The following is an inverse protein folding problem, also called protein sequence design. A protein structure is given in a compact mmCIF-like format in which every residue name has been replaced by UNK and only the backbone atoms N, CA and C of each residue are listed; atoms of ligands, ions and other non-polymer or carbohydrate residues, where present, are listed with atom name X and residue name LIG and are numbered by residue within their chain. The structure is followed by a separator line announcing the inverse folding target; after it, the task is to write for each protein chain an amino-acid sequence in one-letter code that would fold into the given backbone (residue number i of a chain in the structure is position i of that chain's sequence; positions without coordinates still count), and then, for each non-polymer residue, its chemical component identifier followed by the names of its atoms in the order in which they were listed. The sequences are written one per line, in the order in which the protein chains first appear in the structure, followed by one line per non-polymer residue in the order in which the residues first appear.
data_IF_915346520689
#
_entry.id   IF_915346520689
#
_cell.length_a   1.000
_cell.length_b   1.000
_cell.length_c   1.000
_cell.angle_alpha   90.00
_cell.angle_beta   90.00
_cell.angle_gamma   90.00
#
_symmetry.space_group_name_H-M   'P 1'
#
loop_
_entity.id
_entity.type
_entity.pdbx_description
1 polymer ?
#
# COMPACT_ATOMS: atom_id res chain seq x y z
N UNK A 1 -25.98 -38.73 9.29
CA UNK A 1 -25.37 -37.72 10.19
C UNK A 1 -24.58 -36.84 8.73
N UNK A 2 -25.11 -35.84 8.03
CA UNK A 2 -24.80 -35.06 7.24
C UNK A 2 -25.36 -34.22 6.76
N UNK A 3 -24.78 -33.07 7.70
CA UNK A 3 -25.48 -31.58 7.54
C UNK A 3 -23.76 -30.84 8.24
N UNK A 4 -23.52 -29.61 7.57
CA UNK A 4 -22.79 -28.56 7.86
C UNK A 4 -21.32 -28.66 6.81
N UNK A 5 -21.13 -28.58 5.90
CA UNK A 5 -20.29 -27.95 4.84
C UNK A 5 -20.66 -27.00 4.11
N UNK A 6 -22.10 -26.79 3.34
CA UNK A 6 -22.23 -25.83 2.37
C UNK A 6 -22.42 -23.95 3.48
N UNK A 7 -22.62 -24.53 5.16
CA UNK A 7 -23.04 -22.93 5.72
C UNK A 7 -21.56 -22.40 5.80
N UNK A 8 -20.22 -22.91 5.78
CA UNK A 8 -19.15 -22.02 5.74
C UNK A 8 -18.67 -21.88 4.62
N UNK A 9 -18.95 -21.92 4.10
CA UNK A 9 -18.55 -21.68 2.01
C UNK A 9 -19.36 -20.26 2.16
N UNK A 10 -20.82 -20.60 2.21
CA UNK A 10 -21.47 -19.03 2.43
C UNK A 10 -21.54 -18.28 2.94
N UNK A 11 -20.82 -18.37 4.17
CA UNK A 11 -20.50 -17.29 4.87
C UNK A 11 -18.93 -16.53 4.84
N UNK A 12 -18.14 -16.97 3.69
CA UNK A 12 -16.64 -16.44 3.28
C UNK A 12 -17.30 -15.89 2.19
N UNK A 13 -18.26 -16.25 1.45
CA UNK A 13 -18.59 -15.49 0.20
C UNK A 13 -19.48 -14.59 0.79
N UNK A 14 -20.16 -14.78 1.46
CA UNK A 14 -20.94 -13.21 1.94
C UNK A 14 -20.20 -12.05 2.72
N UNK A 15 -19.56 -12.86 3.79
CA UNK A 15 -18.27 -11.81 4.30
C UNK A 15 -17.36 -11.42 2.94
N UNK A 16 -16.99 -11.93 2.14
CA UNK A 16 -16.21 -11.70 0.63
C UNK A 16 -16.71 -10.53 0.06
N UNK A 17 -18.26 -10.84 -0.50
CA UNK A 17 -19.15 -10.10 -1.39
C UNK A 17 -19.41 -8.66 -0.70
N UNK A 18 -19.77 -8.51 0.99
CA UNK A 18 -19.71 -8.04 1.77
C UNK A 18 -18.62 -6.55 1.96
N UNK A 19 -17.22 -7.28 1.94
CA UNK A 19 -16.29 -7.08 2.19
C UNK A 19 -16.05 -6.14 0.97
N UNK A 20 -16.17 -6.86 -0.55
CA UNK A 20 -15.73 -6.33 -1.81
C UNK A 20 -16.45 -4.71 -2.15
N UNK A 21 -17.79 -5.17 -1.44
CA UNK A 21 -18.27 -3.36 -1.81
C UNK A 21 -18.10 -2.39 -0.69
N UNK A 22 -17.65 -2.44 0.58
CA UNK A 22 -17.59 -1.79 1.50
C UNK A 22 -15.79 -1.09 1.32
N UNK A 23 -14.98 -2.36 0.82
CA UNK A 23 -13.61 -1.72 -0.02
C UNK A 23 -13.52 -0.79 -1.15
N UNK A 24 -14.16 -1.02 -1.97
CA UNK A 24 -14.15 -0.50 -3.14
C UNK A 24 -14.32 1.03 -2.83
N UNK A 25 -14.73 1.71 -2.07
CA UNK A 25 -14.83 2.98 -1.30
C UNK A 25 -13.56 3.29 -0.27
N UNK A 26 -13.00 2.79 0.06
CA UNK A 26 -11.98 2.73 1.21
C UNK A 26 -10.35 2.25 0.73
N UNK A 27 -10.48 1.60 -0.13
CA UNK A 27 -9.13 0.96 -1.22
C UNK A 27 -9.83 1.52 -2.84
N UNK A 28 -8.51 2.15 -3.44
CA UNK A 28 -8.68 2.55 -4.76
C UNK A 28 -7.37 2.42 -5.58
N UNK A 29 -7.17 1.92 -6.66
CA UNK A 29 -5.78 1.98 -7.57
C UNK A 29 -6.07 3.33 -8.02
N UNK A 30 -6.63 4.35 -8.28
CA UNK A 30 -6.49 5.26 -8.90
C UNK A 30 -5.70 6.49 -7.65
N UNK A 31 -6.02 5.84 -6.41
CA UNK A 31 -5.72 6.61 -5.49
C UNK A 31 -4.57 7.31 -5.28
N UNK A 32 -3.41 6.57 -5.56
CA UNK A 32 -1.82 6.60 -6.29
C UNK A 32 -1.28 6.09 -7.00
N UNK A 33 -0.46 7.12 -7.66
CA UNK A 33 0.45 6.09 -9.43
C UNK A 33 1.73 6.41 -8.69
N UNK A 34 2.47 5.27 -8.92
CA UNK A 34 4.11 5.04 -8.77
C UNK A 34 4.51 5.24 -9.88
N UNK A 35 5.54 4.98 -10.21
CA UNK A 35 6.68 5.56 -11.20
C UNK A 35 8.58 5.01 -11.25
N UNK A 36 9.00 4.58 -12.08
CA UNK A 36 10.69 4.42 -12.11
C UNK A 36 10.99 5.73 -12.12
N UNK A 37 12.31 5.96 -11.69
CA UNK A 37 13.15 6.85 -11.75
C UNK A 37 13.75 6.93 -13.55
N UNK A 38 14.55 7.63 -14.13
CA UNK A 38 14.77 7.45 -15.72
C UNK A 38 15.78 6.85 -15.62
N UNK A 39 16.80 6.97 -14.86
CA UNK A 39 18.01 6.60 -14.23
C UNK A 39 17.61 5.43 -13.19
N UNK A 40 17.36 3.83 -13.79
CA UNK A 40 17.10 2.87 -12.47
C UNK A 40 18.40 2.62 -11.39
N UNK A 41 19.43 2.81 -11.58
CA UNK A 41 20.55 2.97 -10.90
C UNK A 41 20.92 3.56 -9.38
N UNK A 42 19.83 4.74 -9.57
CA UNK A 42 19.33 5.53 -8.19
C UNK A 42 18.96 4.30 -7.43
N UNK A 43 17.75 3.24 -7.66
CA UNK A 43 17.67 2.07 -6.59
C UNK A 43 19.03 1.80 -5.74
N UNK A 44 20.25 1.48 -6.37
CA UNK A 44 21.83 0.80 -5.06
C UNK A 44 21.76 1.59 -4.17
N UNK A 45 21.06 3.00 -4.10
CA UNK A 45 21.27 4.04 -2.91
C UNK A 45 19.89 4.47 -2.24
N UNK A 46 19.05 3.95 -2.55
CA UNK A 46 17.21 4.32 -2.38
C UNK A 46 16.96 2.93 -0.99
N UNK A 47 16.79 3.79 -0.42
CA UNK A 47 15.32 2.48 0.84
C UNK A 47 13.80 2.73 0.47
N UNK A 48 13.27 1.55 0.66
CA UNK A 48 11.59 1.44 0.56
C UNK A 48 11.09 2.99 0.51
N UNK A 49 11.54 3.67 2.20
CA UNK A 49 10.83 4.69 2.44
C UNK A 49 11.07 6.05 1.13
N UNK A 50 12.15 6.17 1.08
CA UNK A 50 12.98 7.11 0.08
C UNK A 50 12.00 6.94 -1.19
N UNK A 51 12.45 5.80 -1.81
CA UNK A 51 11.21 5.30 -3.07
C UNK A 51 10.00 5.71 -3.06
N UNK A 52 9.15 5.11 -2.10
CA UNK A 52 7.24 5.76 -1.96
C UNK A 52 7.40 7.38 -1.43
N UNK A 53 8.56 8.15 -0.71
CA UNK A 53 8.62 9.36 -0.75
C UNK A 53 8.53 10.23 -1.78
N UNK A 54 9.33 9.70 -3.03
CA UNK A 54 9.78 10.12 -4.03
C UNK A 54 9.16 9.96 -5.53
N UNK A 55 8.95 9.05 -5.68
CA UNK A 55 8.18 8.04 -6.69
C UNK A 55 6.87 7.75 -6.42
N UNK A 56 6.23 8.13 -5.76
CA UNK A 56 4.74 8.52 -5.62
C UNK A 56 3.81 9.56 -5.28
N UNK A 57 3.32 9.37 -5.64
CA UNK A 57 1.42 10.71 -6.11
C UNK A 57 0.84 10.09 -5.81
N UNK A 58 -0.24 10.63 -4.51
CA UNK A 58 -1.87 10.71 -4.48
C UNK A 58 -2.21 11.57 -4.92
N UNK A 59 -3.79 11.60 -5.28
CA UNK A 59 -4.64 11.95 -5.56
C UNK A 59 -4.90 13.14 -4.44
N UNK A 60 -6.02 14.05 -4.97
CA UNK A 60 -6.09 15.33 -3.57
C UNK A 60 -7.22 14.68 -2.82
N UNK A 61 -7.99 13.83 -2.33
CA UNK A 61 -8.92 12.71 -1.82
C UNK A 61 -8.26 12.08 -0.77
N UNK A 62 -7.03 11.62 -1.47
CA UNK A 62 -6.11 11.03 -0.43
C UNK A 62 -5.67 11.70 0.29
N UNK A 63 -4.58 12.21 -0.04
CA UNK A 63 -4.06 13.85 0.63
C UNK A 63 -4.37 13.71 2.11
N UNK A 64 -5.67 14.52 1.36
CA UNK A 64 -6.80 15.06 3.18
C UNK A 64 -7.24 14.31 3.84
N UNK A 65 -7.10 12.74 3.51
CA UNK A 65 -7.50 11.50 4.33
C UNK A 65 -6.36 11.45 5.27
N UNK A 66 -5.32 11.09 4.13
CA UNK A 66 -3.93 10.85 4.98
C UNK A 66 -3.44 12.10 5.95
N UNK A 67 -3.94 13.08 5.88
CA UNK A 67 -3.42 14.71 6.58
C UNK A 67 -4.04 14.21 7.69
N UNK A 68 -5.43 14.19 7.92
CA UNK A 68 -6.15 13.95 8.83
C UNK A 68 -5.74 13.14 9.86
N UNK A 69 -5.29 11.64 9.59
CA UNK A 69 -5.09 10.57 9.94
C UNK A 69 -3.40 11.09 10.64
N UNK A 70 -2.62 11.45 9.59
CA UNK A 70 -1.61 11.52 10.50
C UNK A 70 -1.46 12.65 11.58
N UNK A 71 -2.02 13.73 11.16
CA UNK A 71 -2.29 14.94 12.20
C UNK A 71 -3.09 14.58 13.40
N UNK A 72 -3.65 13.53 13.78
CA UNK A 72 -3.95 12.88 15.01
C UNK A 72 -3.03 12.02 15.64
N UNK A 73 -2.46 11.56 14.96
CA UNK A 73 -1.06 10.78 15.32
C UNK A 73 0.21 11.15 15.79
N UNK A 74 0.72 12.54 15.09
CA UNK A 74 1.95 13.04 14.99
C UNK A 74 2.30 13.54 16.37
N UNK A 75 2.98 13.47 16.70
CA UNK A 75 3.78 14.13 17.79
C UNK A 75 3.88 15.54 18.16
N UNK A 76 4.66 16.45 19.46
CA UNK A 76 4.64 18.02 19.31
C UNK A 76 5.58 18.24 18.31
N UNK A 77 6.35 17.76 17.97
CA UNK A 77 7.27 18.20 16.58
C UNK A 77 6.79 18.34 15.58
N UNK A 78 5.30 17.58 15.09
CA UNK A 78 5.26 17.74 13.87
C UNK A 78 5.41 15.94 13.17
N UNK A 79 6.14 15.15 13.72
CA UNK A 79 6.20 13.81 13.25
C UNK A 79 5.73 12.86 13.23
N UNK A 80 5.32 11.92 12.93
CA UNK A 80 4.54 10.45 13.70
C UNK A 80 5.63 10.00 13.86
N UNK A 81 5.39 8.98 15.45
CA UNK A 81 6.17 8.36 15.70
C UNK A 81 6.35 6.98 15.51
N UNK A 82 7.08 6.02 15.10
CA UNK A 82 7.04 4.79 14.43
C UNK A 82 5.95 4.10 15.24
N UNK A 83 6.06 3.90 16.78
CA UNK A 83 4.66 3.16 18.00
C UNK A 83 3.73 3.27 16.81
N UNK A 84 3.20 4.76 16.42
CA UNK A 84 1.28 4.93 15.95
C UNK A 84 1.37 4.68 14.45
N UNK A 85 2.33 3.98 14.29
CA UNK A 85 2.45 3.94 12.34
C UNK A 85 1.35 3.23 12.09
N UNK A 86 1.00 2.08 12.86
CA UNK A 86 -0.21 1.00 12.77
C UNK A 86 -1.29 1.52 13.14
N UNK A 87 -1.52 2.13 14.03
CA UNK A 87 -3.02 2.98 14.52
C UNK A 87 -2.83 3.69 13.44
N UNK A 88 -1.85 4.44 12.87
CA UNK A 88 -2.41 5.87 11.93
C UNK A 88 -2.91 5.06 10.99
N UNK A 89 -2.59 3.82 9.84
CA UNK A 89 -2.96 3.17 8.97
C UNK A 89 -4.28 2.69 9.15
N UNK A 90 -4.07 2.17 10.53
CA UNK A 90 -5.74 1.49 10.86
C UNK A 90 -6.77 2.20 10.46
N UNK A 91 -6.27 3.82 11.38
CA UNK A 91 -7.47 4.84 10.84
C UNK A 91 -7.69 5.47 9.42
N UNK A 92 -6.37 5.13 9.02
CA UNK A 92 -6.69 5.72 7.48
C UNK A 92 -7.41 4.28 6.66
N UNK A 93 -8.21 3.64 7.07
CA UNK A 93 -8.44 2.41 6.27
C UNK A 93 -9.78 2.18 7.59
N UNK A 94 -10.19 3.38 8.00
CA UNK A 94 -11.28 2.88 9.23
C UNK A 94 -11.22 1.97 9.72
N UNK A 95 -10.37 1.36 10.28
CA UNK A 95 -10.17 -0.07 10.66
C UNK A 95 -11.03 -1.20 10.37
N UNK A 96 -11.21 -0.65 8.84
CA UNK A 96 -11.18 -2.57 7.90
C UNK A 96 -10.61 -3.36 7.91
N UNK A 97 -9.15 -2.96 7.58
CA UNK A 97 -8.11 -3.82 7.31
C UNK A 97 -7.54 -4.55 8.91
N UNK A 98 -7.83 -5.97 8.78
CA UNK A 98 -7.09 -6.51 9.71
C UNK A 98 -5.37 -6.37 10.08
N UNK A 99 -5.07 -5.67 11.72
CA UNK A 99 -3.71 -5.43 12.03
C UNK A 99 -3.06 -6.69 11.70
N UNK A 100 -3.06 -7.63 11.25
CA UNK A 100 -2.06 -8.86 10.27
C UNK A 100 -1.34 -8.13 9.22
N UNK A 101 -2.29 -7.47 8.12
CA UNK A 101 -2.04 -6.94 6.71
C UNK A 101 -0.79 -5.62 7.21
N UNK A 102 -1.68 -4.63 8.06
CA UNK A 102 -0.89 -3.67 8.58
C UNK A 102 0.46 -3.69 9.21
N UNK A 103 0.91 -5.06 9.98
CA UNK A 103 2.12 -5.25 10.60
C UNK A 103 3.12 -5.77 9.00
N UNK A 104 2.20 -6.79 8.26
CA UNK A 104 3.13 -7.12 6.90
C UNK A 104 3.42 -6.11 6.33
N UNK A 105 2.39 -4.86 5.96
CA UNK A 105 2.82 -3.81 4.96
C UNK A 105 4.09 -3.56 5.42
N UNK A 106 3.80 -2.54 6.66
CA UNK A 106 5.01 -2.34 7.58
C UNK A 106 6.60 -2.92 7.67
N UNK A 107 6.08 -4.13 7.54
CA UNK A 107 7.87 -5.26 7.17
C UNK A 107 8.12 -5.27 6.43
N UNK A 108 7.44 -4.84 4.91
CA UNK A 108 7.87 -4.82 4.09
C UNK A 108 9.08 -3.15 3.86
N UNK A 109 8.86 -2.63 4.87
CA UNK A 109 9.19 -1.17 4.69
C UNK A 109 11.05 -0.95 5.02
N UNK A 110 10.94 -1.94 5.55
CA UNK A 110 12.57 -2.00 6.89
C UNK A 110 12.67 -0.80 7.69
N UNK A 111 11.82 -0.51 8.47
CA UNK A 111 11.74 1.05 9.28
C UNK A 111 12.33 0.75 10.16
N UNK A 112 13.41 1.32 10.92
CA UNK A 112 13.29 1.18 12.42
C UNK A 112 12.83 1.36 13.45
N UNK A 113 12.74 0.85 14.29
CA UNK A 113 11.68 1.38 15.88
C UNK A 113 11.56 2.47 16.23
N UNK A 114 12.80 3.43 16.26
CA UNK A 114 13.09 4.82 16.61
C UNK A 114 12.81 5.91 15.55
N UNK A 115 12.22 5.35 14.59
CA UNK A 115 11.49 6.11 13.45
C UNK A 115 11.07 7.13 13.59
N UNK A 116 11.08 8.76 13.58
CA UNK A 116 10.22 9.62 12.99
C UNK A 116 9.69 9.53 11.45
N UNK A 117 8.58 9.95 11.43
CA UNK A 117 7.94 9.79 9.61
C UNK A 117 7.23 10.94 9.79
N UNK A 118 7.86 12.03 8.64
CA UNK A 118 7.19 12.93 8.58
C UNK A 118 5.81 12.51 7.29
N UNK A 119 5.27 13.79 7.36
CA UNK A 119 3.88 13.88 6.38
C UNK A 119 4.57 13.58 4.95
N UNK A 120 5.15 14.08 4.62
CA UNK A 120 5.25 13.35 3.26
C UNK A 120 5.76 11.54 3.17
N UNK A 121 6.36 11.52 4.05
CA UNK A 121 6.50 10.01 3.77
C UNK A 121 5.54 8.58 4.52
N UNK A 122 4.64 9.21 5.21
CA UNK A 122 3.39 8.51 5.79
C UNK A 122 2.22 8.77 4.56
N UNK A 123 2.54 9.84 3.40
CA UNK A 123 1.40 9.64 2.16
C UNK A 123 1.95 8.67 1.57
N UNK A 124 3.46 8.21 1.28
CA UNK A 124 3.99 7.30 0.77
C UNK A 124 3.82 6.06 0.70
N UNK A 125 3.36 5.85 2.10
CA UNK A 125 3.18 4.77 3.21
C UNK A 125 2.34 4.40 2.48
N UNK A 126 0.76 5.00 2.95
CA UNK A 126 -0.16 4.87 3.06
C UNK A 126 -0.49 4.64 1.80
N UNK A 127 -0.05 5.07 0.44
CA UNK A 127 -0.61 5.02 -0.70
C UNK A 127 0.52 3.44 -1.48
N UNK A 128 1.37 3.05 -0.37
CA UNK A 128 1.64 1.85 -0.58
C UNK A 128 0.49 0.67 -0.15
N UNK A 129 0.55 0.57 1.19
CA UNK A 129 -0.04 -0.15 1.45
C UNK A 129 -1.36 -0.29 1.02
N UNK A 130 -2.23 0.91 0.38
CA UNK A 130 -3.37 1.09 -0.21
C UNK A 130 -3.44 0.05 -1.33
N UNK A 131 -2.54 0.28 -1.97
CA UNK A 131 -2.24 -0.42 -3.49
C UNK A 131 -1.81 -1.84 -3.03
N UNK A 132 -0.54 -2.10 -1.83
CA UNK A 132 -0.67 -3.65 -1.26
C UNK A 132 -2.33 -4.30 -1.01
N UNK A 133 -2.98 -3.57 -0.26
CA UNK A 133 -4.43 -3.88 0.11
C UNK A 133 -5.32 -4.70 -0.93
N UNK A 134 -5.35 -3.32 -1.60
CA UNK A 134 -6.01 -3.51 -2.87
C UNK A 134 -5.92 -4.58 -3.69
N UNK A 135 -4.36 -5.17 -4.00
CA UNK A 135 -3.66 -6.40 -4.58
C UNK A 135 -3.68 -7.49 -3.77
N UNK A 136 -4.40 -7.46 -2.53
CA UNK A 136 -4.44 -8.96 -1.96
C UNK A 136 -5.96 -9.36 -2.22
N UNK A 137 -6.87 -7.81 -1.86
CA UNK A 137 -8.31 -8.56 -1.66
C UNK A 137 -8.95 -7.82 -3.10
N UNK A 138 -8.67 -7.99 -3.84
CA UNK A 138 -9.53 -7.29 -5.19
C UNK A 138 -8.59 -8.96 -6.00
N UNK A 139 -7.90 -9.64 -6.29
CA UNK A 139 -6.97 -10.65 -6.95
C UNK A 139 -8.29 -11.80 -6.57
N UNK A 140 -9.00 -11.78 -6.04
CA UNK A 140 -9.83 -12.56 -5.48
C UNK A 140 -11.26 -12.40 -6.34
N UNK A 141 -11.53 -11.74 -6.75
CA UNK A 141 -12.52 -11.02 -7.90
C UNK A 141 -12.24 -11.20 -9.23
N UNK A 142 -12.35 -11.96 -10.15
CA UNK A 142 -11.79 -11.84 -11.03
C UNK A 142 -12.63 -11.43 -12.32
N UNK A 143 -12.86 -9.82 -11.98
CA UNK A 143 -13.81 -9.10 -12.98
C UNK A 143 -12.65 -7.75 -12.80
N UNK A 144 -11.74 -7.94 -14.47
CA UNK A 144 -10.52 -6.30 -14.34
C UNK A 144 -11.58 -5.46 -14.81
N UNK A 145 -11.61 -3.96 -14.05
CA UNK A 145 -12.24 -3.02 -14.60
C UNK A 145 -10.94 -2.16 -15.34
N UNK A 146 -10.89 -2.32 -16.49
CA UNK A 146 -9.68 -1.80 -17.54
C UNK A 146 -9.85 -0.16 -17.32
N UNK A 147 -9.05 0.36 -16.25
CA UNK A 147 -8.95 1.74 -15.69
C UNK A 147 -7.77 2.67 -16.63
N UNK A 148 -8.09 3.30 -17.43
CA UNK A 148 -7.36 3.53 -18.25
C UNK A 148 -6.28 4.90 -17.86
N UNK A 149 -6.43 5.37 -16.51
CA UNK A 149 -5.47 6.32 -15.57
C UNK A 149 -4.01 5.19 -15.39
N UNK A 150 -4.06 4.03 -15.45
CA UNK A 150 -3.01 3.01 -15.20
C UNK A 150 -1.74 3.14 -16.24
N UNK A 151 -2.19 3.10 -17.31
CA UNK A 151 -1.16 2.99 -18.67
C UNK A 151 0.17 3.14 -18.69
N UNK A 152 0.51 4.62 -17.72
CA UNK A 152 2.02 4.71 -17.37
C UNK A 152 2.46 4.16 -16.36
N UNK A 153 1.65 3.78 -15.41
CA UNK A 153 2.03 2.63 -14.16
C UNK A 153 2.81 1.57 -14.76
N UNK A 154 1.55 0.72 -15.27
CA UNK A 154 1.75 -0.37 -15.99
C UNK A 154 3.17 -0.40 -17.24
N UNK A 155 3.47 0.87 -17.69
CA UNK A 155 4.32 0.34 -18.99
C UNK A 155 5.40 1.06 -18.09
N UNK A 156 5.76 1.71 -16.79
CA UNK A 156 7.06 2.15 -15.89
C UNK A 156 7.06 0.26 -15.45
N UNK A 157 6.15 -0.66 -14.57
CA UNK A 157 6.51 -1.21 -14.19
C UNK A 157 6.31 -3.02 -14.77
N UNK A 158 5.92 -2.54 -16.20
CA UNK A 158 6.07 -3.62 -16.96
C UNK A 158 7.10 -4.02 -17.26
N UNK A 159 7.27 -5.47 -17.16
CA UNK A 159 8.87 -6.57 -17.12
C UNK A 159 9.80 -5.69 -16.32
N UNK A 160 9.38 -5.29 -14.75
CA UNK A 160 10.72 -4.74 -13.69
C UNK A 160 11.67 -5.61 -13.77
N UNK A 161 11.43 -6.59 -13.42
CA UNK A 161 12.74 -7.48 -14.22
C UNK A 161 14.05 -7.21 -14.94
N UNK A 162 13.46 -7.30 -15.93
CA UNK A 162 14.49 -6.73 -16.91
C UNK A 162 15.50 -5.59 -16.83
N UNK A 163 14.24 -4.51 -16.46
CA UNK A 163 14.76 -2.92 -15.92
C UNK A 163 15.62 -2.71 -15.02
N UNK A 164 15.85 -3.98 -14.14
CA UNK A 164 16.48 -4.09 -12.80
C UNK A 164 17.60 -4.83 -12.88
N UNK A 165 17.70 -5.48 -13.84
CA UNK A 165 18.93 -6.77 -14.81
C UNK A 165 20.20 -5.79 -14.34
N UNK A 166 20.65 -5.84 -13.33
CA UNK A 166 22.48 -5.65 -13.22
C UNK A 166 22.24 -4.63 -12.18
N UNK A 167 21.31 -4.12 -11.42
CA UNK A 167 21.24 -3.12 -10.24
C UNK A 167 21.41 -3.80 -9.12
N UNK A 168 22.55 -3.31 -8.38
CA UNK A 168 22.50 -3.68 -6.69
C UNK A 168 21.77 -2.71 -5.92
N UNK A 169 20.21 -3.83 -6.02
CA UNK A 169 18.98 -3.13 -5.30
C UNK A 169 19.07 -3.54 -4.09
N UNK A 170 18.74 -3.19 -3.08
CA UNK A 170 17.95 -3.82 -1.91
C UNK A 170 16.98 -4.96 -1.64
N UNK A 171 17.05 -5.73 -0.98
CA UNK A 171 16.19 -7.11 -1.09
C UNK A 171 14.66 -6.09 -0.65
N UNK A 172 14.68 -5.85 0.51
CA UNK A 172 12.95 -5.06 0.91
C UNK A 172 12.83 -3.69 -0.04
N UNK A 173 13.55 -2.96 -1.41
CA UNK A 173 13.07 -2.48 -1.88
C UNK A 173 12.59 -2.92 -3.63
N UNK A 174 13.41 -4.18 -3.80
CA UNK A 174 12.60 -5.37 -4.67
C UNK A 174 11.55 -5.71 -4.57
N UNK A 175 11.54 -5.79 -2.91
CA UNK A 175 10.05 -6.49 -2.38
C UNK A 175 9.00 -5.32 -2.90
N UNK A 176 9.08 -4.06 -2.49
CA UNK A 176 7.93 -3.35 -2.78
C UNK A 176 7.80 -3.30 -4.37
N UNK A 177 8.24 -3.09 -4.74
CA UNK A 177 8.32 -2.56 -6.41
C UNK A 177 7.48 -3.71 -7.07
N UNK A 178 7.86 -5.11 -6.05
CA UNK A 178 6.96 -6.04 -6.96
C UNK A 178 5.68 -6.03 -6.36
N UNK A 179 5.52 -5.75 -5.34
CA UNK A 179 3.88 -4.89 -4.98
C UNK A 179 3.14 -4.09 -5.47
N UNK A 180 3.71 -3.28 -6.54
CA UNK A 180 3.09 -2.27 -7.39
C UNK A 180 2.62 -2.91 -8.94
#
# INVERSE_FOLDING_TARGET
MYENSDGFAVNLEEQSRSFSRVNSVILSQQASRFWLPFDVKVFEKLTPREYLEKFCKVNNRRHVLYKRTFDKHKDNEGELPFKFLEEALADAYMHTIDMTYITQVIGLLDLPSNTKITFSEFVGIAAFSERYFFNIFTRQDNTEPQLQKEVLEKLDFSSLNWKLAGVNISPSLRTILRQI
#
